data_IF_096754981765
#
_entry.id   IF_096754981765
#
_cell.length_a   1.000
_cell.length_b   1.000
_cell.length_c   1.000
_cell.angle_alpha   90.00
_cell.angle_beta   90.00
_cell.angle_gamma   90.00
#
_symmetry.space_group_name_H-M   'P 1'
#
loop_
_entity.id
_entity.type
_entity.pdbx_description
1 polymer ?
#
# COMPACT_ATOMS: atom_id res chain seq x y z
N UNK A 1 -7.40 -4.66 26.51
CA UNK A 1 -7.39 -3.20 25.43
C UNK A 1 -7.98 -2.16 26.20
N UNK A 2 -7.28 -1.44 26.62
CA UNK A 2 -7.29 -0.49 27.39
C UNK A 2 -7.88 0.67 27.76
N UNK A 3 -8.40 1.14 28.76
CA UNK A 3 -9.43 2.38 28.46
C UNK A 3 -8.92 3.47 27.93
N UNK A 4 -7.88 3.84 28.03
CA UNK A 4 -7.00 4.74 27.31
C UNK A 4 -7.75 5.44 25.71
N UNK A 5 -7.33 3.90 25.12
CA UNK A 5 -7.59 3.64 24.33
C UNK A 5 -9.08 3.66 23.75
N UNK A 6 -10.05 3.41 24.36
CA UNK A 6 -11.43 3.71 24.38
C UNK A 6 -11.53 5.17 24.59
N UNK A 7 -11.26 5.94 25.41
CA UNK A 7 -11.40 7.45 25.51
C UNK A 7 -10.94 8.14 24.00
N UNK A 8 -9.57 8.01 23.53
CA UNK A 8 -9.48 8.63 21.71
C UNK A 8 -10.01 8.22 20.51
N UNK A 9 -10.71 6.94 21.13
CA UNK A 9 -11.63 6.33 20.58
C UNK A 9 -13.06 6.83 20.70
N UNK A 10 -13.55 7.80 21.79
CA UNK A 10 -14.43 8.42 21.94
C UNK A 10 -14.86 10.09 21.82
N UNK A 11 -13.47 10.73 21.33
CA UNK A 11 -13.19 11.77 21.03
C UNK A 11 -14.05 12.08 19.65
N UNK A 12 -15.12 13.09 19.27
CA UNK A 12 -15.49 13.60 18.27
C UNK A 12 -14.78 13.41 16.98
N UNK A 13 -13.59 14.89 17.66
CA UNK A 13 -12.48 14.39 16.19
C UNK A 13 -11.80 13.33 15.77
N UNK A 14 -11.75 12.35 17.06
CA UNK A 14 -10.61 10.65 16.32
C UNK A 14 -11.98 10.12 15.73
N UNK A 15 -13.14 9.86 16.35
CA UNK A 15 -14.41 9.16 15.62
C UNK A 15 -14.67 9.82 14.20
N UNK A 16 -14.92 10.59 13.48
CA UNK A 16 -14.94 11.49 12.91
C UNK A 16 -13.65 11.06 11.53
N UNK A 17 -12.58 10.89 11.89
CA UNK A 17 -11.46 10.72 10.98
C UNK A 17 -11.28 9.08 11.15
N UNK A 18 -11.44 8.42 11.95
CA UNK A 18 -11.92 7.49 11.61
C UNK A 18 -12.84 6.75 10.63
N UNK A 19 -13.59 7.39 10.75
CA UNK A 19 -15.31 7.23 9.98
C UNK A 19 -14.74 7.82 8.39
N UNK A 20 -14.04 8.74 8.35
CA UNK A 20 -13.89 9.43 6.46
C UNK A 20 -12.77 8.44 6.51
N UNK A 21 -11.93 7.36 7.39
CA UNK A 21 -10.89 6.80 6.91
C UNK A 21 -11.77 5.46 6.08
N UNK A 22 -12.29 4.75 7.20
CA UNK A 22 -13.58 3.75 6.73
C UNK A 22 -14.38 3.89 5.46
N UNK A 23 -14.64 5.35 5.32
CA UNK A 23 -15.58 5.74 3.84
C UNK A 23 -14.58 6.02 3.20
N UNK A 24 -13.40 6.31 3.02
CA UNK A 24 -12.13 6.51 1.51
C UNK A 24 -11.84 5.23 1.56
N UNK A 25 -11.59 4.51 2.43
CA UNK A 25 -11.43 2.87 2.44
C UNK A 25 -12.04 2.11 1.13
N UNK A 26 -13.32 1.96 1.59
CA UNK A 26 -14.85 1.53 0.77
C UNK A 26 -14.73 2.18 -0.60
N UNK A 27 -14.22 3.57 -1.11
CA UNK A 27 -14.50 4.13 -2.09
C UNK A 27 -13.28 3.89 -2.61
N UNK A 28 -11.91 3.76 -2.42
CA UNK A 28 -10.92 3.46 -2.95
C UNK A 28 -10.99 1.96 -3.47
N UNK A 29 -11.66 0.66 -2.88
CA UNK A 29 -12.10 -0.59 -3.34
C UNK A 29 -12.92 -0.63 -4.01
N UNK A 30 -14.14 0.23 -3.99
CA UNK A 30 -15.14 0.50 -5.06
C UNK A 30 -14.16 1.00 -6.26
N UNK A 31 -13.87 1.87 -6.44
CA UNK A 31 -13.26 2.63 -7.34
C UNK A 31 -11.84 1.49 -8.12
N UNK A 32 -11.27 0.73 -7.53
CA UNK A 32 -10.42 -0.36 -7.70
C UNK A 32 -10.66 -1.17 -8.57
N UNK A 33 -12.21 -1.71 -7.93
CA UNK A 33 -12.99 -2.69 -8.49
C UNK A 33 -13.92 -2.08 -9.67
N UNK A 34 -13.60 -1.18 -10.06
CA UNK A 34 -14.09 -0.51 -11.17
C UNK A 34 -13.39 -0.27 -12.49
N UNK A 35 -12.08 -0.24 -11.85
CA UNK A 35 -11.15 -0.07 -12.88
C UNK A 35 -10.51 -1.13 -13.56
N UNK A 36 -10.17 -2.54 -12.26
CA UNK A 36 -10.27 -4.01 -13.11
C UNK A 36 -10.80 -4.40 -13.52
N UNK A 37 -12.27 -4.70 -12.84
CA UNK A 37 -13.37 -5.45 -13.58
C UNK A 37 -13.87 -5.10 -14.85
N UNK A 38 -13.81 -3.75 -14.76
CA UNK A 38 -14.61 -2.78 -16.40
C UNK A 38 -13.38 -2.41 -16.83
N UNK A 39 -12.47 -3.19 -18.13
CA UNK A 39 -11.21 -2.49 -18.43
C UNK A 39 -11.60 -1.66 -19.25
N UNK A 40 -12.86 -1.25 -20.34
CA UNK A 40 -13.60 -0.31 -20.65
C UNK A 40 -13.19 1.09 -19.91
N UNK A 41 -13.72 1.31 -18.97
CA UNK A 41 -13.45 1.97 -17.66
C UNK A 41 -11.93 2.91 -17.70
N UNK A 42 -11.00 1.81 -17.33
CA UNK A 42 -9.73 2.01 -17.20
C UNK A 42 -9.07 2.57 -18.85
N UNK A 43 -9.73 2.10 -20.10
CA UNK A 43 -9.01 2.53 -21.30
C UNK A 43 -9.57 3.81 -22.10
N UNK A 44 -11.03 4.96 -20.66
CA UNK A 44 -11.37 5.47 -21.77
C UNK A 44 -11.42 6.58 -20.90
N UNK A 45 -10.82 7.53 -22.23
CA UNK A 45 -10.74 9.35 -21.57
C UNK A 45 -11.91 9.76 -21.71
N UNK A 46 -12.40 10.94 -20.62
CA UNK A 46 -11.76 11.35 -19.42
C UNK A 46 -11.79 10.41 -18.09
N UNK A 47 -12.87 9.61 -18.18
CA UNK A 47 -13.25 8.57 -17.29
C UNK A 47 -11.96 7.87 -16.55
N UNK A 48 -11.09 7.53 -16.83
CA UNK A 48 -9.64 6.54 -16.50
C UNK A 48 -8.94 7.75 -15.60
N UNK A 49 -8.62 9.02 -15.86
CA UNK A 49 -8.26 9.76 -15.01
C UNK A 49 -9.15 10.46 -13.96
N UNK A 50 -10.57 10.42 -14.22
CA UNK A 50 -10.97 10.87 -12.97
C UNK A 50 -11.19 9.48 -11.67
N UNK A 51 -11.60 8.31 -11.90
CA UNK A 51 -11.47 7.59 -11.44
C UNK A 51 -10.18 7.40 -10.53
N UNK A 52 -9.13 7.08 -11.28
CA UNK A 52 -7.47 7.32 -11.10
C UNK A 52 -7.52 8.20 -9.70
N UNK A 53 -7.49 9.75 -9.77
CA UNK A 53 -7.62 10.68 -9.04
C UNK A 53 -8.63 10.42 -7.90
N UNK A 54 -9.76 10.41 -7.99
CA UNK A 54 -10.50 9.55 -7.25
C UNK A 54 -9.66 8.82 -5.75
N UNK A 55 -9.13 7.23 -6.48
CA UNK A 55 -8.63 6.63 -6.03
C UNK A 55 -7.50 6.92 -5.15
N UNK A 56 -6.62 7.74 -5.83
CA UNK A 56 -5.45 8.70 -5.44
C UNK A 56 -5.65 9.46 -4.28
N UNK A 57 -6.70 10.38 -4.05
CA UNK A 57 -7.11 10.90 -2.92
C UNK A 57 -7.61 10.60 -1.73
N UNK A 58 -8.50 9.54 -2.04
CA UNK A 58 -8.77 8.94 -0.97
C UNK A 58 -7.08 8.01 -0.39
N UNK A 59 -6.28 7.47 -0.99
CA UNK A 59 -5.24 6.96 -0.81
C UNK A 59 -4.43 7.97 -0.26
N UNK A 60 -4.52 8.98 -0.67
CA UNK A 60 -3.35 10.06 0.52
C UNK A 60 -4.37 10.30 1.74
N UNK A 61 -5.34 10.52 1.65
CA UNK A 61 -5.75 10.13 3.26
C UNK A 61 -5.75 9.75 3.86
N UNK A 62 -5.98 8.57 4.04
CA UNK A 62 -5.61 7.30 4.71
C UNK A 62 -4.00 7.11 5.09
N UNK A 63 -3.30 7.39 3.99
CA UNK A 63 -1.64 7.21 4.24
C UNK A 63 -1.30 8.31 5.25
N UNK A 64 -2.33 9.69 5.22
CA UNK A 64 -1.70 11.24 6.02
C UNK A 64 -2.37 10.18 7.52
N UNK A 65 -3.77 10.16 7.63
CA UNK A 65 -4.13 9.16 8.83
C UNK A 65 -3.19 8.55 9.81
N UNK A 66 -2.16 7.17 8.82
CA UNK A 66 -1.41 6.59 9.24
C UNK A 66 -0.16 7.30 10.03
N UNK A 67 0.44 8.32 8.40
CA UNK A 67 1.83 8.77 9.15
C UNK A 67 1.54 9.69 10.00
N UNK A 68 0.40 10.24 10.88
CA UNK A 68 0.14 11.15 12.00
C UNK A 68 0.56 10.15 13.31
N UNK A 69 0.78 8.99 12.52
CA UNK A 69 0.67 8.00 14.11
C UNK A 69 2.22 7.74 14.42
N UNK A 70 3.07 8.42 13.54
CA UNK A 70 4.44 8.16 13.39
C UNK A 70 4.64 9.47 13.90
N UNK A 71 6.43 9.60 14.60
CA UNK A 71 7.50 10.60 14.23
C UNK A 71 7.50 10.87 12.50
N UNK A 72 7.96 12.22 12.39
CA UNK A 72 7.69 13.25 11.48
C UNK A 72 9.01 12.32 10.55
N UNK A 73 10.42 12.72 11.55
CA UNK A 73 11.41 12.19 10.67
C UNK A 73 11.28 10.61 10.80
N UNK A 74 10.47 10.04 11.45
CA UNK A 74 10.74 8.75 10.39
C UNK A 74 10.28 8.31 9.22
N UNK A 75 8.46 9.03 9.31
CA UNK A 75 8.04 9.15 7.87
C UNK A 75 8.86 10.05 6.60
N UNK A 76 9.36 10.87 7.00
CA UNK A 76 9.95 11.85 6.07
C UNK A 76 11.76 11.34 5.24
N UNK A 77 11.82 10.04 6.25
CA UNK A 77 12.90 9.51 5.94
C UNK A 77 12.20 7.86 5.08
N UNK A 78 11.30 7.75 5.60
CA UNK A 78 10.37 6.60 4.83
C UNK A 78 9.87 6.82 3.26
N UNK A 79 9.80 8.28 3.34
CA UNK A 79 8.92 8.44 1.78
C UNK A 79 10.18 8.81 1.03
N UNK A 80 11.02 9.23 1.58
CA UNK A 80 12.64 9.68 1.10
C UNK A 80 13.53 8.09 0.56
N UNK A 81 13.10 7.10 1.07
CA UNK A 81 14.09 6.03 0.66
C UNK A 81 12.86 5.06 0.01
N UNK A 82 11.74 5.53 0.15
CA UNK A 82 10.76 4.57 -1.38
C UNK A 82 10.50 5.50 -2.58
N UNK A 83 10.87 6.69 -2.32
CA UNK A 83 11.02 7.68 -3.89
C UNK A 83 12.76 7.16 -4.58
N UNK A 84 13.71 7.22 -3.60
CA UNK A 84 14.98 6.85 -4.01
C UNK A 84 14.80 5.18 -4.82
N UNK A 85 14.07 4.34 -3.88
CA UNK A 85 14.34 2.89 -4.57
C UNK A 85 13.46 2.75 -5.93
N UNK A 86 12.75 3.42 -5.98
CA UNK A 86 11.62 3.56 -6.76
C UNK A 86 11.89 4.10 -8.25
N UNK A 87 12.84 5.59 -8.26
CA UNK A 87 13.29 6.53 -9.26
C UNK A 87 14.60 5.40 -9.60
N UNK A 88 15.38 4.57 -8.64
CA UNK A 88 16.71 3.97 -9.30
C UNK A 88 16.21 2.46 -9.58
N UNK A 89 15.09 1.84 -9.02
CA UNK A 89 14.85 0.61 -9.67
C UNK A 89 14.24 1.16 -11.40
N UNK A 90 13.17 1.92 -11.49
CA UNK A 90 12.44 2.31 -12.88
C UNK A 90 13.48 2.42 -13.61
N UNK A 91 14.55 2.98 -13.30
CA UNK A 91 15.52 3.56 -14.37
C UNK A 91 16.39 2.32 -14.50
N UNK A 92 16.77 1.57 -13.88
CA UNK A 92 17.54 -0.09 -13.84
C UNK A 92 16.52 -0.67 -15.22
N UNK A 93 15.70 -0.30 -14.77
CA UNK A 93 14.30 -1.40 -15.49
C UNK A 93 14.54 -1.00 -17.03
N UNK A 94 14.33 0.54 -17.22
CA UNK A 94 14.30 1.02 -18.48
C UNK A 94 16.05 0.63 -19.30
N UNK A 95 17.00 0.73 -18.54
CA UNK A 95 18.31 0.61 -19.59
C UNK A 95 18.88 -0.93 -19.51
N UNK A 96 18.23 -2.06 -18.34
CA UNK A 96 18.97 -3.52 -18.40
C UNK A 96 18.20 -4.21 -19.76
N UNK A 97 18.86 -4.81 -20.10
CA UNK A 97 18.45 -6.41 -21.36
C UNK A 97 18.12 -7.13 -20.79
N UNK A 98 18.29 -7.58 -19.52
CA UNK A 98 17.67 -9.01 -18.58
C UNK A 98 16.38 -8.32 -18.99
N UNK A 99 15.41 -9.62 -19.81
CA UNK A 99 13.81 -9.89 -19.16
C UNK A 99 13.47 -10.33 -18.55
N UNK A 100 13.14 -9.58 -17.71
CA UNK A 100 12.24 -10.18 -16.17
C UNK A 100 11.30 -10.47 -16.38
N UNK A 101 10.14 -9.81 -16.95
CA UNK A 101 9.08 -9.98 -17.51
C UNK A 101 9.06 -11.78 -18.36
N UNK A 102 9.49 -11.83 -18.78
CA UNK A 102 9.36 -13.50 -19.23
C UNK A 102 9.98 -14.27 -18.22
N UNK A 103 11.10 -14.25 -17.33
CA UNK A 103 11.82 -14.64 -16.49
C UNK A 103 10.47 -15.40 -15.34
N UNK A 104 9.85 -13.95 -14.68
CA UNK A 104 9.12 -13.94 -13.70
C UNK A 104 7.71 -13.64 -13.97
N UNK A 105 7.35 -13.65 -15.30
CA UNK A 105 6.36 -12.70 -15.59
C UNK A 105 4.54 -14.11 -14.83
N UNK A 106 4.93 -14.99 -15.03
CA UNK A 106 3.85 -15.95 -14.34
C UNK A 106 3.97 -15.81 -13.06
N UNK A 107 5.19 -15.97 -12.49
CA UNK A 107 4.94 -15.59 -10.76
C UNK A 107 5.31 -14.62 -10.24
N UNK A 108 4.78 -13.52 -11.16
CA UNK A 108 4.91 -11.95 -10.46
C UNK A 108 3.51 -11.37 -9.79
N UNK A 109 2.13 -12.25 -10.49
CA UNK A 109 0.68 -11.91 -10.60
C UNK A 109 1.19 -13.08 -9.21
N UNK A 110 1.19 -14.34 -9.07
CA UNK A 110 1.52 -14.88 -7.70
C UNK A 110 2.05 -14.57 -6.54
N UNK A 111 3.08 -14.01 -6.71
CA UNK A 111 4.10 -12.84 -5.86
C UNK A 111 3.19 -11.74 -5.47
N UNK A 112 2.55 -10.77 -6.14
CA UNK A 112 1.89 -10.10 -5.55
C UNK A 112 0.39 -10.32 -4.55
N UNK A 113 -0.52 -11.48 -5.06
CA UNK A 113 -1.21 -12.12 -4.36
C UNK A 113 -0.71 -12.47 -2.68
N UNK A 114 0.38 -13.01 -3.14
CA UNK A 114 1.62 -13.83 -1.63
C UNK A 114 1.84 -12.01 -0.78
N UNK A 115 2.02 -11.37 -1.54
CA UNK A 115 2.41 -9.91 -0.58
C UNK A 115 1.10 -9.76 0.08
N UNK A 116 0.15 -9.36 -0.43
CA UNK A 116 -1.31 -9.09 -0.16
C UNK A 116 -1.79 -9.80 1.09
N UNK A 117 -1.53 -11.01 0.65
CA UNK A 117 -2.13 -12.24 1.52
C UNK A 117 -1.69 -12.75 2.65
N UNK A 118 -0.24 -12.73 2.62
CA UNK A 118 1.00 -12.58 3.90
C UNK A 118 0.59 -11.55 4.50
N UNK A 119 0.81 -10.61 4.00
CA UNK A 119 0.65 -9.08 4.87
C UNK A 119 -0.45 -9.22 5.34
N UNK A 120 -2.10 -8.90 5.08
CA UNK A 120 -2.99 -9.05 5.36
C UNK A 120 -2.72 -10.31 6.69
N UNK A 121 -2.55 -11.85 6.35
CA UNK A 121 -2.78 -12.83 7.30
C UNK A 121 -1.96 -12.21 8.55
N UNK A 122 -0.67 -11.90 8.22
CA UNK A 122 0.64 -11.29 9.50
C UNK A 122 0.15 -10.32 10.01
N UNK A 123 -0.35 -9.20 9.38
CA UNK A 123 -1.16 -7.96 9.94
C UNK A 123 -2.30 -8.55 11.44
N UNK A 124 -2.71 -9.39 11.25
CA UNK A 124 -4.46 -10.09 11.53
C UNK A 124 -3.31 -10.82 12.66
N UNK A 125 -2.63 -11.72 12.24
CA UNK A 125 -1.95 -12.49 13.47
C UNK A 125 -1.12 -11.86 14.46
N UNK A 126 -0.44 -10.56 13.79
CA UNK A 126 0.25 -9.31 15.54
C UNK A 126 -0.95 -8.77 15.80
N UNK A 127 -2.04 -8.77 15.58
CA UNK A 127 -3.36 -8.47 16.62
C UNK A 127 -4.23 -9.47 17.52
N UNK A 128 -3.74 -10.61 17.09
CA UNK A 128 -4.44 -11.35 17.42
C UNK A 128 -3.73 -12.10 18.86
N UNK A 129 -2.43 -12.56 18.42
CA UNK A 129 -1.63 -13.67 19.30
C UNK A 129 0.01 -13.23 19.71
N UNK A 130 0.24 -12.24 19.28
CA UNK A 130 2.16 -11.36 19.15
C UNK A 130 1.51 -10.12 20.08
N UNK A 131 1.92 -10.11 21.05
CA UNK A 131 2.75 -8.98 21.77
C UNK A 131 4.03 -8.15 20.97
N UNK A 132 5.06 -9.58 20.53
CA UNK A 132 6.46 -8.77 20.08
C UNK A 132 6.17 -7.93 18.27
N UNK A 133 5.96 -6.64 18.51
CA UNK A 133 5.61 -5.98 17.54
C UNK A 133 7.22 -5.89 16.91
N UNK A 134 8.13 -5.43 18.28
CA UNK A 134 9.63 -4.71 17.25
C UNK A 134 10.26 -5.45 16.52
N UNK A 135 10.47 -7.16 16.88
CA UNK A 135 11.37 -7.67 15.55
C UNK A 135 10.57 -8.19 14.66
N UNK A 136 9.55 -8.90 14.85
CA UNK A 136 8.94 -9.70 13.27
C UNK A 136 8.18 -8.38 12.43
N UNK A 137 7.47 -7.33 12.74
CA UNK A 137 7.33 -6.21 12.08
C UNK A 137 8.37 -5.31 10.72
N UNK A 138 9.69 -5.62 11.32
CA UNK A 138 10.44 -4.91 10.53
C UNK A 138 11.05 -6.35 9.86
N UNK A 139 10.95 -7.18 10.21
CA UNK A 139 11.62 -8.69 8.83
C UNK A 139 10.31 -8.68 8.17
N UNK A 140 9.53 -8.61 8.21
CA UNK A 140 8.00 -8.76 7.19
C UNK A 140 8.17 -7.63 6.50
N UNK A 141 8.29 -6.25 6.94
CA UNK A 141 8.61 -5.39 6.15
C UNK A 141 9.34 -5.37 5.03
N UNK A 142 10.82 -5.64 5.70
CA UNK A 142 12.10 -5.79 4.89
C UNK A 142 11.71 -6.77 3.09
N UNK A 143 11.00 -8.24 3.98
CA UNK A 143 10.38 -9.02 2.76
C UNK A 143 9.64 -8.07 1.64
N UNK A 144 8.88 -7.51 2.06
CA UNK A 144 7.70 -6.58 0.88
C UNK A 144 8.55 -6.20 0.50
N UNK A 145 9.55 -4.98 0.95
CA UNK A 145 10.55 -3.92 0.28
C UNK A 145 10.78 -4.59 -1.05
N UNK A 146 11.26 -6.02 -0.64
CA UNK A 146 12.49 -6.30 -1.84
C UNK A 146 11.11 -7.07 -2.73
N UNK A 147 10.24 -7.39 -2.51
CA UNK A 147 9.05 -8.23 -3.73
C UNK A 147 8.80 -6.62 -4.37
N UNK A 148 8.32 -5.53 -3.48
CA UNK A 148 7.75 -4.32 -3.99
C UNK A 148 9.12 -3.83 -4.96
N UNK A 149 10.03 -4.31 -4.99
CA UNK A 149 11.49 -3.59 -5.93
C UNK A 149 11.26 -4.54 -7.04
N UNK A 150 11.17 -6.21 -7.05
CA UNK A 150 11.20 -6.85 -8.12
C UNK A 150 9.59 -7.02 -8.81
N UNK A 151 8.63 -6.27 -8.44
CA UNK A 151 7.08 -6.06 -9.12
C UNK A 151 7.28 -4.59 -9.84
N UNK A 152 8.65 -3.78 -9.39
CA UNK A 152 8.37 -2.75 -9.94
C UNK A 152 8.89 -2.72 -11.14
N UNK A 153 10.40 -3.46 -11.06
CA UNK A 153 11.12 -3.79 -12.20
C UNK A 153 10.09 -4.22 -13.50
N UNK A 154 9.45 -5.44 -13.41
CA UNK A 154 8.76 -6.10 -14.40
C UNK A 154 7.55 -5.26 -14.57
N UNK A 155 6.73 -4.34 -13.44
CA UNK A 155 5.77 -3.37 -13.97
C UNK A 155 5.97 -2.47 -15.11
N UNK A 156 7.39 -1.58 -14.82
CA UNK A 156 8.17 -0.45 -15.93
C UNK A 156 8.83 -1.33 -16.81
N UNK A 157 9.36 -2.57 -17.08
CA UNK A 157 9.45 -3.50 -18.22
C UNK A 157 8.14 -4.16 -19.29
#
# INVERSE_FOLDING_TARGET
MNDDMRYNLQDPDNTAALAMVIVCSIVAIVVECMLLCCKANARKVPINYILLAIFTGCWAFMMTWICAQYDKTTVLSAALYTAVITVVLSLYACFTKADFTKLCGRWTIFALLLIITVQLMLSIISMLIFDYTDTWVPLAAGFCVILYGLFLIIDTQ
#
